data_IF_936417127451
#
_entry.id   IF_936417127451
#
_cell.length_a   1.000
_cell.length_b   1.000
_cell.length_c   1.000
_cell.angle_alpha   90.00
_cell.angle_beta   90.00
_cell.angle_gamma   90.00
#
_symmetry.space_group_name_H-M   'P 1'
#
loop_
_entity.id
_entity.type
_entity.pdbx_description
1 polymer ?
#
# COMPACT_ATOMS: atom_id res chain seq x y z
N UNK A 1 -3.70 -12.07 7.95
CA UNK A 1 -2.85 -11.61 6.53
C UNK A 1 -2.36 -10.23 6.58
N UNK A 2 -3.25 -9.11 6.20
CA UNK A 2 -3.00 -7.65 6.11
C UNK A 2 -2.04 -7.59 7.33
N UNK A 3 -2.49 -7.30 8.61
CA UNK A 3 -2.32 -6.85 10.10
C UNK A 3 -0.51 -7.54 10.06
N UNK A 4 -0.42 -9.19 9.46
CA UNK A 4 0.82 -9.63 9.37
C UNK A 4 1.60 -8.93 8.57
N UNK A 5 1.36 -8.90 7.08
CA UNK A 5 1.98 -8.46 6.12
C UNK A 5 2.34 -6.86 6.63
N UNK A 6 1.71 -5.96 6.97
CA UNK A 6 1.98 -4.51 7.84
C UNK A 6 3.18 -4.73 8.94
N UNK A 7 3.17 -5.81 9.51
CA UNK A 7 3.79 -6.45 10.91
C UNK A 7 5.67 -6.41 10.42
N UNK A 8 5.54 -7.26 8.82
CA UNK A 8 6.30 -7.72 8.22
C UNK A 8 6.95 -6.63 7.16
N UNK A 9 6.73 -5.23 7.42
CA UNK A 9 7.46 -3.86 6.47
C UNK A 9 8.97 -4.00 7.50
N UNK A 10 9.60 -3.92 6.35
CA UNK A 10 11.43 -3.97 6.92
C UNK A 10 11.98 -5.15 6.67
N UNK A 11 11.01 -6.25 6.68
CA UNK A 11 11.49 -7.45 6.58
C UNK A 11 12.53 -7.50 5.11
N UNK A 12 13.01 -8.48 4.82
CA UNK A 12 13.75 -9.13 3.87
C UNK A 12 12.68 -9.70 3.05
N UNK A 13 12.31 -10.36 1.52
CA UNK A 13 11.82 -11.67 1.71
C UNK A 13 11.93 -12.09 1.62
N UNK A 14 13.00 -13.20 1.76
CA UNK A 14 13.75 -14.75 2.68
C UNK A 14 13.55 -14.36 3.87
N UNK A 15 13.66 -13.65 4.96
CA UNK A 15 13.13 -13.95 6.26
C UNK A 15 11.61 -13.83 6.34
N UNK A 16 11.38 -12.90 5.35
CA UNK A 16 9.35 -13.48 5.27
C UNK A 16 9.16 -14.65 5.23
N UNK A 17 9.11 -15.52 4.52
CA UNK A 17 9.25 -17.43 4.28
C UNK A 17 9.92 -17.66 5.01
N UNK A 18 11.44 -17.24 5.76
CA UNK A 18 11.89 -17.92 6.82
C UNK A 18 10.86 -18.11 7.62
N UNK A 19 10.32 -17.21 8.03
CA UNK A 19 9.29 -16.97 9.53
C UNK A 19 7.62 -17.94 9.00
N UNK A 20 7.91 -18.72 8.16
CA UNK A 20 6.62 -19.27 7.77
C UNK A 20 5.30 -18.63 6.98
N UNK A 21 6.31 -17.64 6.55
CA UNK A 21 5.06 -16.48 6.19
C UNK A 21 4.88 -17.06 4.24
N UNK A 22 3.33 -17.60 4.09
CA UNK A 22 3.08 -18.14 2.85
C UNK A 22 3.01 -16.80 1.54
N UNK A 23 3.54 -16.85 0.39
CA UNK A 23 3.20 -15.52 -0.60
C UNK A 23 2.94 -16.71 -1.23
N UNK A 24 1.54 -16.46 -2.14
CA UNK A 24 1.44 -17.39 -3.81
C UNK A 24 1.94 -15.93 -4.60
N UNK A 25 2.41 -16.64 -5.64
CA UNK A 25 2.73 -15.85 -6.87
C UNK A 25 4.53 -16.06 -6.81
N UNK A 26 5.29 -16.57 -6.03
CA UNK A 26 6.40 -16.84 -5.88
C UNK A 26 7.25 -15.33 -5.60
N UNK A 27 8.88 -15.69 -5.85
CA UNK A 27 9.67 -14.49 -5.23
C UNK A 27 8.85 -13.13 -6.32
N UNK A 28 9.46 -11.80 -5.51
CA UNK A 28 9.00 -10.20 -6.03
C UNK A 28 9.93 -10.52 -7.28
N UNK A 29 8.95 -9.95 -8.53
CA UNK A 29 9.38 -9.49 -10.06
C UNK A 29 9.72 -8.11 -10.23
N UNK A 30 10.48 -7.64 -11.23
CA UNK A 30 10.52 -6.20 -11.47
C UNK A 30 9.93 -6.50 -13.00
N UNK A 31 9.19 -5.32 -13.42
CA UNK A 31 8.48 -5.19 -14.95
C UNK A 31 9.89 -5.33 -15.91
N UNK A 32 11.06 -4.64 -15.93
CA UNK A 32 12.16 -4.34 -16.22
C UNK A 32 12.91 -5.43 -15.52
N UNK A 33 14.27 -6.07 -16.09
CA UNK A 33 15.49 -6.65 -15.45
C UNK A 33 16.06 -5.28 -14.63
N UNK A 34 16.19 -4.07 -14.93
CA UNK A 34 16.60 -3.36 -13.93
C UNK A 34 16.06 -2.08 -12.95
N UNK A 35 14.99 -3.21 -13.05
CA UNK A 35 13.69 -2.47 -12.38
C UNK A 35 14.29 -2.05 -10.76
N UNK A 36 14.76 -0.73 -10.40
CA UNK A 36 14.60 -0.85 -8.92
C UNK A 36 13.80 -1.39 -7.53
N UNK A 37 12.85 -1.42 -8.40
CA UNK A 37 11.54 -2.05 -7.34
C UNK A 37 10.83 -3.50 -8.20
N UNK A 38 10.50 -4.41 -7.33
CA UNK A 38 10.15 -5.61 -7.59
C UNK A 38 9.17 -6.05 -6.79
N UNK A 39 7.62 -6.34 -7.16
CA UNK A 39 6.61 -7.03 -6.78
C UNK A 39 6.05 -8.35 -6.79
N UNK A 40 5.33 -8.35 -5.81
CA UNK A 40 4.62 -9.12 -5.92
C UNK A 40 3.03 -9.41 -5.28
N UNK A 41 2.04 -10.20 -5.36
CA UNK A 41 0.88 -9.71 -5.58
C UNK A 41 -0.06 -11.02 -5.02
N UNK A 42 0.02 -11.48 -3.63
CA UNK A 42 -0.55 -12.62 -3.13
C UNK A 42 -2.10 -13.28 -3.44
N UNK A 43 -2.98 -11.89 -3.49
CA UNK A 43 -4.08 -11.95 -3.57
C UNK A 43 -4.59 -10.66 -4.48
N UNK A 44 -6.03 -10.64 -4.89
CA UNK A 44 -6.66 -10.12 -5.83
C UNK A 44 -6.79 -8.33 -4.82
N UNK A 45 -5.96 -7.31 -5.45
CA UNK A 45 -5.97 -5.93 -4.68
C UNK A 45 -4.91 -6.21 -3.54
N UNK A 46 -4.15 -7.03 -3.49
CA UNK A 46 -2.67 -6.81 -2.38
C UNK A 46 -1.81 -6.79 -3.40
N UNK A 47 -0.37 -6.03 -3.03
CA UNK A 47 1.36 -6.07 -4.17
C UNK A 47 1.67 -5.81 -2.93
N UNK A 48 2.79 -6.50 -2.51
CA UNK A 48 3.71 -6.18 -2.30
C UNK A 48 5.11 -5.49 -2.68
N UNK A 49 5.22 -4.56 -2.44
CA UNK A 49 6.40 -3.82 -3.19
C UNK A 49 7.67 -3.75 -2.14
N UNK A 50 8.92 -4.33 -3.12
CA UNK A 50 10.22 -4.54 -2.45
C UNK A 50 11.16 -3.73 -3.14
N UNK A 51 12.64 -3.21 -2.46
CA UNK A 51 13.62 -2.76 -2.72
C UNK A 51 14.46 -3.80 -3.85
N UNK A 52 14.65 -3.63 -4.86
CA UNK A 52 15.36 -4.81 -5.71
C UNK A 52 16.74 -5.88 -5.10
N UNK A 53 17.60 -4.39 -4.94
CA UNK A 53 19.04 -4.85 -4.37
C UNK A 53 18.97 -5.79 -3.01
N UNK A 54 18.33 -5.29 -2.51
CA UNK A 54 17.78 -5.98 -1.02
C UNK A 54 16.92 -6.88 -0.26
N UNK A 55 16.04 -6.89 -1.40
CA UNK A 55 14.38 -7.62 -1.19
C UNK A 55 14.27 -7.42 0.05
N UNK A 56 14.16 -5.63 -0.02
CA UNK A 56 13.43 -5.30 1.16
C UNK A 56 11.63 -5.06 1.00
N UNK A 57 11.06 -5.65 2.00
CA UNK A 57 9.65 -5.15 1.92
C UNK A 57 9.12 -4.01 2.41
N UNK A 58 9.03 -2.91 1.48
CA UNK A 58 9.01 -1.44 1.90
C UNK A 58 7.45 -0.68 1.85
N UNK A 59 6.61 -1.20 0.67
CA UNK A 59 5.38 -0.82 0.94
C UNK A 59 4.02 -1.76 0.67
N UNK A 60 2.90 -1.76 1.09
CA UNK A 60 1.99 -2.55 1.10
C UNK A 60 0.76 -1.65 0.45
N UNK A 61 0.50 -2.07 -0.81
CA UNK A 61 -0.81 -1.37 -1.50
C UNK A 61 -1.98 -2.29 -1.49
N UNK A 62 -3.17 -1.36 -1.18
CA UNK A 62 -4.21 -2.45 -1.03
C UNK A 62 -5.17 -1.67 -1.59
N UNK A 63 -5.70 -2.02 -2.89
CA UNK A 63 -6.45 -1.50 -3.64
C UNK A 63 -8.03 -1.84 -3.43
N UNK A 64 -9.39 -0.76 -3.47
CA UNK A 64 -10.17 -0.80 -3.48
C UNK A 64 -11.46 -0.66 -4.16
N UNK A 65 -10.86 -0.18 -5.25
CA UNK A 65 -11.83 0.53 -6.38
C UNK A 65 -11.06 0.19 -7.69
N UNK A 66 -11.66 -0.12 -8.61
CA UNK A 66 -11.14 -0.24 -9.85
C UNK A 66 -10.54 1.25 -10.58
N UNK A 67 -9.13 1.56 -10.67
CA UNK A 67 -8.78 2.60 -11.45
C UNK A 67 -8.61 2.42 -13.05
N UNK A 68 -8.76 1.07 -13.63
CA UNK A 68 -8.84 0.79 -14.90
C UNK A 68 -9.49 -0.51 -15.17
N UNK A 69 -10.98 -1.07 -15.81
CA UNK A 69 -11.08 -2.45 -16.30
C UNK A 69 -10.56 -3.31 -16.02
N UNK A 70 -11.40 -4.22 -15.30
CA UNK A 70 -10.29 -5.53 -14.48
C UNK A 70 -9.57 -5.53 -13.59
N UNK A 71 -8.96 -4.70 -13.13
CA UNK A 71 -8.32 -4.34 -12.29
C UNK A 71 -8.41 -5.15 -10.59
N UNK A 72 -7.89 -5.91 -10.24
CA UNK A 72 -7.79 -6.71 -9.19
C UNK A 72 -8.48 -5.78 -7.97
N UNK A 73 -9.66 -6.12 -7.13
CA UNK A 73 -9.65 -5.23 -5.54
C UNK A 73 -9.92 -5.84 -4.64
N UNK A 74 -9.50 -5.59 -3.48
CA UNK A 74 -9.22 -6.10 -2.45
C UNK A 74 -11.05 -6.16 -1.54
N UNK A 75 -11.22 -7.38 -0.99
CA UNK A 75 -12.78 -7.58 -0.54
C UNK A 75 -12.60 -7.99 0.98
N UNK A 76 -11.27 -8.50 1.29
CA UNK A 76 -11.35 -8.89 2.47
C UNK A 76 -11.62 -7.76 4.00
N UNK A 77 -11.30 -8.27 4.89
CA UNK A 77 -11.30 -7.42 5.92
C UNK A 77 -9.97 -6.62 6.14
N UNK A 78 -9.95 -5.45 6.90
CA UNK A 78 -9.04 -4.57 7.44
C UNK A 78 -9.11 -4.18 8.79
N UNK A 79 -7.43 -4.25 9.30
CA UNK A 79 -6.51 -4.30 10.90
C UNK A 79 -7.16 -2.38 10.68
N UNK A 80 -6.97 -2.28 12.09
CA UNK A 80 -6.78 -0.71 12.36
C UNK A 80 -8.08 0.36 12.59
N UNK A 81 -9.56 -0.37 12.17
CA UNK A 81 -10.61 0.26 12.20
C UNK A 81 -10.83 0.74 10.73
N UNK A 82 -9.65 0.16 9.87
CA UNK A 82 -10.13 0.31 8.32
C UNK A 82 -11.31 -0.26 7.62
N UNK A 83 -11.70 0.56 6.79
CA UNK A 83 -12.65 -0.42 6.10
C UNK A 83 -13.12 -0.03 4.52
N UNK A 84 -13.42 -0.96 3.95
CA UNK A 84 -13.25 -1.41 2.32
C UNK A 84 -13.87 -0.29 1.92
N UNK A 85 -15.08 0.24 2.31
CA UNK A 85 -15.72 1.44 1.84
C UNK A 85 -15.64 2.75 3.04
N UNK A 86 -14.95 3.85 1.80
CA UNK A 86 -14.40 5.05 2.98
C UNK A 86 -13.98 6.28 1.96
N UNK A 87 -14.48 7.36 2.70
CA UNK A 87 -13.95 8.84 1.58
C UNK A 87 -13.18 9.62 2.39
N UNK A 88 -12.62 10.55 2.05
CA UNK A 88 -11.91 11.97 3.06
C UNK A 88 -12.34 11.91 4.05
N UNK A 89 -13.69 12.58 3.85
CA UNK A 89 -14.02 13.26 4.96
C UNK A 89 -14.67 12.13 5.98
N UNK A 90 -14.51 10.65 5.95
CA UNK A 90 -14.82 9.90 6.90
C UNK A 90 -13.10 9.36 7.82
N UNK A 91 -12.19 9.48 6.43
CA UNK A 91 -10.88 9.34 7.11
C UNK A 91 -10.02 10.24 8.18
N UNK A 92 -10.15 11.22 7.60
CA UNK A 92 -10.33 12.95 8.82
C UNK A 92 -11.31 12.83 10.12
N UNK A 93 -12.38 12.53 10.13
CA UNK A 93 -12.98 11.94 11.28
C UNK A 93 -12.46 11.54 12.35
N UNK A 94 -12.16 10.24 11.84
CA UNK A 94 -10.96 9.37 12.32
C UNK A 94 -10.08 9.39 12.53
N UNK A 95 -9.03 9.99 12.17
CA UNK A 95 -7.67 10.30 12.67
C UNK A 95 -7.19 11.61 12.42
N UNK A 96 -7.92 12.66 12.15
CA UNK A 96 -8.00 13.88 12.27
C UNK A 96 -7.33 14.78 11.05
N UNK A 97 -6.51 15.83 11.19
CA UNK A 97 -5.69 16.04 9.88
C UNK A 97 -4.39 15.28 9.33
N UNK A 98 -4.33 15.37 8.42
CA UNK A 98 -2.88 14.47 7.65
C UNK A 98 -1.81 14.95 8.04
N UNK A 99 -0.29 14.30 7.61
CA UNK A 99 1.08 14.72 7.94
C UNK A 99 1.11 15.52 6.82
N UNK A 100 0.78 15.00 5.56
CA UNK A 100 1.40 15.52 4.14
C UNK A 100 -0.14 14.91 3.12
N UNK A 101 -0.21 15.76 2.72
CA UNK A 101 -1.68 15.56 1.76
C UNK A 101 -0.73 16.46 -0.22
N UNK A 102 -1.02 15.02 -1.02
CA UNK A 102 -0.89 15.55 -2.01
C UNK A 102 -2.05 16.05 -3.29
N UNK A 103 -1.76 17.35 -3.82
CA UNK A 103 -3.17 17.56 -4.86
C UNK A 103 -3.30 16.62 -5.81
N UNK A 104 -4.56 16.85 -5.90
CA UNK A 104 -4.95 15.70 -7.63
C UNK A 104 -4.13 16.13 -8.26
N UNK A 105 -3.54 15.11 -9.31
CA UNK A 105 -2.77 15.43 -10.58
C UNK A 105 -3.11 13.91 -11.76
N UNK A 106 -3.10 14.60 -13.19
CA UNK A 106 -3.56 13.55 -14.23
C UNK A 106 -2.59 13.00 -14.10
N UNK A 107 -2.66 11.50 -13.91
CA UNK A 107 -2.08 10.33 -14.28
C UNK A 107 -2.49 9.79 -16.32
N UNK A 108 -1.10 9.74 -16.69
CA UNK A 108 -1.81 9.28 -18.67
C UNK A 108 -2.29 7.76 -18.19
N UNK A 109 -3.48 7.61 -19.21
CA UNK A 109 -4.09 6.71 -19.08
C UNK A 109 -5.46 6.55 -18.02
N UNK A 110 -4.87 6.53 -16.84
CA UNK A 110 -6.05 6.41 -16.27
C UNK A 110 -6.60 7.78 -15.52
N UNK A 111 -6.54 9.12 -16.18
CA UNK A 111 -7.31 10.45 -16.02
C UNK A 111 -6.74 10.90 -14.66
N UNK A 112 -7.71 11.83 -14.29
CA UNK A 112 -7.52 12.48 -13.03
C UNK A 112 -7.90 11.78 -11.36
N UNK A 113 -6.75 12.17 -10.85
CA UNK A 113 -6.78 11.09 -9.31
C UNK A 113 -7.17 12.42 -8.55
N UNK A 114 -7.67 11.96 -7.38
CA UNK A 114 -7.87 12.55 -6.50
C UNK A 114 -6.98 13.37 -5.09
N UNK A 115 -5.90 13.08 -5.37
CA UNK A 115 -4.50 13.13 -4.59
C UNK A 115 -4.35 11.91 -3.67
N UNK A 116 -4.10 12.86 -2.64
CA UNK A 116 -3.97 11.24 -1.24
C UNK A 116 -3.57 12.19 0.01
N UNK A 117 -3.75 11.69 1.11
CA UNK A 117 -3.13 11.95 2.66
C UNK A 117 -2.19 11.10 3.11
N UNK A 118 -1.37 10.97 4.60
CA UNK A 118 -0.57 10.13 4.81
C UNK A 118 -1.12 10.56 6.17
N UNK A 119 -1.03 9.39 7.01
CA UNK A 119 -1.52 9.54 8.30
C UNK A 119 -0.68 8.49 9.01
N UNK A 120 -0.51 8.39 11.10
CA UNK A 120 0.21 7.70 11.54
C UNK A 120 -1.13 7.16 12.04
N UNK A 121 -1.22 5.84 11.68
CA UNK A 121 -2.18 5.39 12.33
C UNK A 121 -2.09 4.91 13.88
N UNK A 122 -2.85 4.66 15.07
CA UNK A 122 -2.85 4.28 16.29
C UNK A 122 -2.87 2.56 16.26
N UNK A 123 -1.50 2.08 16.72
CA UNK A 123 -1.42 1.01 17.03
C UNK A 123 -0.69 0.76 16.48
N UNK A 124 0.29 0.81 15.18
CA UNK A 124 1.41 1.06 14.05
C UNK A 124 2.30 1.55 15.20
N UNK A 125 3.36 1.13 14.27
CA UNK A 125 5.07 1.44 14.88
C UNK A 125 5.29 2.54 13.73
N UNK A 126 6.04 3.84 14.51
CA UNK A 126 6.60 4.89 14.00
C UNK A 126 6.87 5.24 12.77
N UNK A 127 7.58 4.00 12.53
CA UNK A 127 8.45 4.00 11.25
C UNK A 127 7.43 3.44 9.84
N UNK A 128 6.13 3.14 10.44
CA UNK A 128 5.40 3.17 8.84
C UNK A 128 4.39 4.47 8.96
N UNK A 129 3.89 5.01 8.12
CA UNK A 129 3.02 5.66 7.31
C UNK A 129 1.80 5.21 6.56
N UNK A 130 0.88 5.99 6.35
CA UNK A 130 -0.60 4.96 5.89
C UNK A 130 -1.01 5.67 5.17
N UNK A 131 -0.61 5.93 3.45
CA UNK A 131 -1.36 6.77 2.56
C UNK A 131 -2.62 6.24 2.66
N UNK A 132 -3.57 7.19 1.92
CA UNK A 132 -5.35 7.19 1.53
C UNK A 132 -4.85 7.43 0.03
N UNK A 133 -5.17 6.89 -1.12
CA UNK A 133 -5.53 7.38 -2.06
C UNK A 133 -6.95 7.53 -2.45
N UNK A 134 -7.12 8.85 -3.37
CA UNK A 134 -8.62 9.11 -3.55
C UNK A 134 -8.90 9.20 -4.51
N UNK A 135 -10.06 8.94 -5.31
CA UNK A 135 -10.65 9.11 -6.60
C UNK A 135 -10.79 10.99 -6.57
N UNK A 136 -11.64 11.25 -7.77
CA UNK A 136 -11.66 13.18 -7.99
C UNK A 136 -13.35 13.04 -6.92
N UNK A 137 -14.05 12.16 -6.65
CA UNK A 137 -15.30 12.74 -5.72
C UNK A 137 -14.67 12.17 -4.15
N UNK A 138 -13.11 12.06 -3.97
CA UNK A 138 -12.81 11.82 -3.03
C UNK A 138 -13.30 10.39 -1.99
N UNK A 139 -13.27 9.61 -2.90
CA UNK A 139 -13.70 8.18 -2.35
C UNK A 139 -12.51 7.51 -2.41
N UNK A 140 -12.39 6.56 -1.15
CA UNK A 140 -10.93 5.73 -0.99
C UNK A 140 -10.82 4.76 -2.10
N UNK A 141 -9.65 4.98 -3.35
CA UNK A 141 -9.98 4.04 -4.03
C UNK A 141 -8.30 2.99 -3.72
N UNK A 142 -7.87 2.87 -2.49
CA UNK A 142 -6.68 2.35 -1.97
C UNK A 142 -5.54 3.20 -1.06
N UNK A 143 -4.80 2.06 -0.23
CA UNK A 143 -4.16 2.49 0.89
C UNK A 143 -2.89 1.68 0.67
N UNK A 144 -2.06 2.88 1.06
CA UNK A 144 -0.49 2.34 0.98
C UNK A 144 0.04 2.32 2.45
N UNK A 145 0.59 1.00 3.00
CA UNK A 145 1.41 0.66 4.06
C UNK A 145 2.82 1.18 3.50
N UNK A 146 3.86 2.31 4.09
CA UNK A 146 5.23 2.56 3.73
C UNK A 146 5.77 2.57 4.61
N UNK A 147 7.18 2.10 4.67
CA UNK A 147 7.90 2.53 5.57
C UNK A 147 8.39 3.93 5.04
N UNK A 148 8.53 4.71 6.57
CA UNK A 148 9.19 6.11 6.47
C UNK A 148 10.76 6.30 5.88
N UNK A 149 11.39 4.97 6.75
CA UNK A 149 12.91 5.08 6.69
C UNK A 149 13.22 4.30 4.93
N UNK A 150 13.69 5.20 4.55
CA UNK A 150 14.64 4.67 2.80
C UNK A 150 15.70 4.23 3.30
N UNK A 151 16.26 2.95 2.80
CA UNK A 151 17.44 2.55 3.13
C UNK A 151 18.49 2.81 1.98
N UNK A 152 17.94 3.55 0.99
CA UNK A 152 18.86 3.92 -0.12
C UNK A 152 19.75 4.78 0.42
N UNK A 153 20.78 4.63 0.38
CA UNK A 153 22.04 5.05 0.51
C UNK A 153 22.89 4.77 -0.72
#
# INVERSE_FOLDING_TARGET
MIDDLVKSLGRTYPEMIASGMYLPGGPPKGIFDDSDRVTVSPEPGIELGFWASTQRFENLFITFLEGFEGEPIYRGSLPYQLKTKMNQAWVKSQYGEPLESGAPYRVPISGMTGGWDTYRLPGLSKSIHVLFKYTVEMEVEGIVFRLNERSHA
#
